data_IF_135279363409
#
_entry.id   IF_135279363409
#
_cell.length_a   1.000
_cell.length_b   1.000
_cell.length_c   1.000
_cell.angle_alpha   90.00
_cell.angle_beta   90.00
_cell.angle_gamma   90.00
#
_symmetry.space_group_name_H-M   'P 1'
#
loop_
_entity.id
_entity.type
_entity.pdbx_description
1 polymer ?
#
# COMPACT_ATOMS: atom_id res chain seq x y z
N UNK A 1 24.34 26.41 23.77
CA UNK A 1 23.96 25.70 22.60
C UNK A 1 24.25 23.96 22.16
N UNK A 2 23.03 23.64 22.60
CA UNK A 2 22.82 22.65 22.30
C UNK A 2 20.79 22.24 21.82
N UNK A 3 20.78 21.62 20.49
CA UNK A 3 19.70 20.74 20.62
C UNK A 3 18.03 21.50 20.71
N UNK A 4 18.03 22.86 19.37
CA UNK A 4 16.81 22.53 18.91
C UNK A 4 16.04 21.60 18.19
N UNK A 5 17.00 20.39 17.94
CA UNK A 5 16.78 19.44 16.23
C UNK A 5 16.24 18.41 16.59
N UNK A 6 14.77 18.73 18.42
CA UNK A 6 13.97 17.51 18.75
C UNK A 6 12.51 18.08 18.99
N UNK A 7 12.20 19.57 18.39
CA UNK A 7 10.90 19.63 18.68
C UNK A 7 10.01 19.71 17.63
N UNK A 8 10.47 19.25 16.17
CA UNK A 8 10.06 19.64 15.13
C UNK A 8 8.80 18.58 14.58
N UNK A 9 8.60 17.36 15.74
CA UNK A 9 7.98 16.44 15.57
C UNK A 9 6.40 15.99 16.43
N UNK A 10 6.73 17.15 17.50
CA UNK A 10 5.87 17.03 18.58
C UNK A 10 4.43 17.68 18.35
N UNK A 11 4.35 18.89 17.16
CA UNK A 11 3.84 19.61 17.11
C UNK A 11 2.42 19.25 15.92
N UNK A 12 2.50 17.97 15.28
CA UNK A 12 1.27 17.66 14.75
C UNK A 12 0.56 17.16 16.08
N UNK A 13 -0.62 17.75 15.73
CA UNK A 13 -1.73 17.19 16.51
C UNK A 13 -2.04 15.88 16.30
N UNK A 14 -2.29 14.96 17.93
CA UNK A 14 -1.94 13.74 17.56
C UNK A 14 -3.44 13.13 16.88
N UNK A 15 -3.27 13.16 15.79
CA UNK A 15 -4.18 12.42 14.90
C UNK A 15 -4.00 11.22 15.12
N UNK A 16 -4.46 9.67 15.45
CA UNK A 16 -4.51 8.35 15.95
C UNK A 16 -4.06 7.91 14.02
N UNK A 17 -2.85 8.18 13.95
CA UNK A 17 -2.42 7.64 12.65
C UNK A 17 -2.33 6.22 12.79
N UNK A 18 -3.13 5.18 12.01
CA UNK A 18 -3.12 4.16 11.67
C UNK A 18 -2.30 3.42 10.43
N UNK A 19 -2.04 2.48 10.37
CA UNK A 19 -1.43 2.00 8.93
C UNK A 19 -2.95 2.16 7.63
N UNK A 20 -3.98 1.80 8.10
CA UNK A 20 -5.00 2.08 7.56
C UNK A 20 -5.46 3.78 6.81
N UNK A 21 -4.69 4.70 7.62
CA UNK A 21 -5.05 5.73 7.56
C UNK A 21 -3.54 5.97 6.35
N UNK A 22 -3.10 5.50 6.90
CA UNK A 22 -1.62 6.34 5.88
C UNK A 22 -1.67 5.62 4.27
N UNK A 23 -2.19 4.67 4.70
CA UNK A 23 -1.89 3.56 2.99
C UNK A 23 -3.18 3.27 2.22
N UNK A 24 -3.86 3.68 2.74
CA UNK A 24 -5.27 3.85 2.12
C UNK A 24 -6.02 4.99 2.52
N UNK A 25 -6.03 5.83 3.41
CA UNK A 25 -7.61 7.19 3.18
C UNK A 25 -6.22 8.26 2.56
N UNK A 26 -5.54 8.08 3.37
CA UNK A 26 -4.13 9.35 2.67
C UNK A 26 -4.27 9.32 1.20
N UNK A 27 -4.05 8.19 0.45
CA UNK A 27 -4.00 8.25 -1.38
C UNK A 27 -5.18 8.26 -1.86
N UNK A 28 -6.29 8.02 -0.72
CA UNK A 28 -7.99 7.89 -0.96
C UNK A 28 -7.81 9.72 -1.30
N UNK A 29 -7.56 10.12 -0.21
CA UNK A 29 -8.22 11.78 -0.38
C UNK A 29 -6.63 12.45 -1.76
N UNK A 30 -5.65 11.61 -1.74
CA UNK A 30 -4.70 12.46 -3.17
C UNK A 30 -5.61 12.05 -4.09
N UNK A 31 -5.91 10.92 -4.47
CA UNK A 31 -6.58 10.52 -5.64
C UNK A 31 -7.79 11.26 -5.73
N UNK A 32 -8.33 11.45 -4.93
CA UNK A 32 -9.64 12.18 -4.61
C UNK A 32 -9.56 14.00 -5.16
N UNK A 33 -7.88 14.53 -4.93
CA UNK A 33 -7.88 15.68 -5.02
C UNK A 33 -7.48 16.42 -6.28
N UNK A 34 -6.67 15.14 -7.18
CA UNK A 34 -6.08 14.82 -8.46
C UNK A 34 -7.23 14.56 -9.54
N UNK A 35 -8.17 14.09 -9.22
CA UNK A 35 -9.21 13.05 -9.85
C UNK A 35 -9.68 14.76 -10.93
N UNK A 36 -10.23 15.74 -11.22
CA UNK A 36 -10.24 16.93 -11.73
C UNK A 36 -9.50 17.10 -12.64
N UNK A 37 -8.12 17.06 -11.94
CA UNK A 37 -6.77 16.84 -12.85
C UNK A 37 -6.34 15.94 -13.95
N UNK A 38 -6.83 14.54 -14.06
CA UNK A 38 -6.62 13.05 -14.29
C UNK A 38 -7.51 13.19 -14.97
N UNK A 39 -9.06 13.52 -15.12
CA UNK A 39 -9.89 13.53 -15.94
C UNK A 39 -9.91 14.15 -17.26
N UNK A 40 -9.13 15.74 -16.56
CA UNK A 40 -9.02 16.80 -17.53
C UNK A 40 -7.96 16.04 -18.71
N UNK A 41 -7.01 15.59 -18.20
CA UNK A 41 -5.68 15.57 -18.88
C UNK A 41 -6.18 13.60 -19.39
N UNK A 42 -7.43 13.13 -19.30
CA UNK A 42 -7.73 11.99 -20.15
C UNK A 42 -8.55 12.46 -21.50
N UNK A 43 -9.31 13.90 -21.91
CA UNK A 43 -9.52 14.65 -22.78
C UNK A 43 -8.09 14.60 -23.69
N UNK A 44 -7.16 14.67 -23.76
CA UNK A 44 -6.39 14.61 -25.08
C UNK A 44 -5.07 14.06 -24.39
N UNK A 45 -4.85 13.53 -23.45
CA UNK A 45 -4.21 12.11 -23.65
C UNK A 45 -4.97 10.95 -23.30
N UNK A 46 -4.40 9.74 -24.00
CA UNK A 46 -5.15 8.57 -24.49
C UNK A 46 -4.79 7.55 -22.98
N UNK A 47 -3.65 7.63 -22.21
CA UNK A 47 -2.59 6.51 -21.71
C UNK A 47 -2.61 7.48 -20.22
N UNK A 48 -3.56 7.78 -19.50
CA UNK A 48 -3.78 7.88 -18.35
C UNK A 48 -3.64 7.27 -17.36
N UNK A 49 -2.43 7.30 -15.89
CA UNK A 49 -3.05 5.92 -15.11
C UNK A 49 -2.50 6.41 -13.49
N UNK A 50 -2.99 5.54 -13.00
CA UNK A 50 -2.57 5.82 -11.39
C UNK A 50 -2.27 4.37 -11.01
N UNK A 51 -1.16 4.46 -10.43
CA UNK A 51 -0.81 2.85 -9.97
C UNK A 51 -0.76 3.04 -8.96
N UNK A 52 -1.51 1.65 -8.29
CA UNK A 52 -1.45 1.87 -6.24
C UNK A 52 -1.21 0.47 -5.88
N UNK A 53 -0.04 1.03 -4.93
CA UNK A 53 1.11 -0.30 -4.61
C UNK A 53 0.13 -0.83 -3.18
N UNK A 54 -0.30 -2.57 -3.45
CA UNK A 54 -0.88 -3.44 -2.94
C UNK A 54 0.08 -3.66 -2.50
N UNK A 55 -0.26 -5.52 -2.22
CA UNK A 55 1.36 -6.50 -0.92
C UNK A 55 0.19 -7.89 -0.90
N UNK A 56 1.61 -9.01 -1.33
CA UNK A 56 0.22 -10.27 -1.07
C UNK A 56 -0.26 -10.08 0.43
N UNK A 57 -0.13 -9.59 1.51
CA UNK A 57 -0.59 -9.95 3.06
C UNK A 57 -1.65 -9.25 2.68
N UNK A 58 -2.70 -8.77 1.96
CA UNK A 58 -4.05 -8.81 1.40
C UNK A 58 -4.98 -10.04 1.89
N UNK A 59 -4.08 -11.17 1.60
CA UNK A 59 -4.70 -12.66 1.45
C UNK A 59 -4.46 -12.71 3.11
N UNK A 60 -3.84 -12.32 4.07
CA UNK A 60 -3.94 -12.21 5.48
C UNK A 60 -5.13 -11.60 6.30
N UNK A 61 -6.38 -11.09 5.35
CA UNK A 61 -6.90 -10.32 6.16
C UNK A 61 -8.10 -11.22 7.14
N UNK A 62 -8.54 -10.70 8.60
CA UNK A 62 -9.72 -11.57 9.16
C UNK A 62 -10.40 -11.66 7.92
N UNK A 63 -11.56 -12.82 8.23
CA UNK A 63 -12.83 -12.48 7.40
C UNK A 63 -13.86 -11.79 7.50
N UNK A 64 -13.67 -10.73 8.27
CA UNK A 64 -14.40 -9.46 8.90
C UNK A 64 -14.48 -8.56 7.55
N UNK A 65 -13.48 -8.55 6.64
CA UNK A 65 -13.10 -7.81 5.69
C UNK A 65 -13.14 -6.80 6.78
N UNK A 66 -13.23 -5.41 5.75
CA UNK A 66 -12.62 -3.78 6.28
C UNK A 66 -13.35 -3.32 7.56
N UNK A 67 -12.77 -3.19 8.78
CA UNK A 67 -13.52 -2.64 9.72
C UNK A 67 -13.56 -1.49 10.51
N UNK A 68 -14.22 -0.47 10.67
CA UNK A 68 -14.36 0.72 10.80
C UNK A 68 -13.03 0.96 12.06
N UNK A 69 -13.64 0.65 13.15
CA UNK A 69 -12.71 0.47 13.84
C UNK A 69 -11.07 0.24 13.97
N UNK A 70 -10.59 0.00 13.07
CA UNK A 70 -9.29 -0.28 12.40
C UNK A 70 -8.81 1.51 12.10
N UNK A 71 -9.79 2.34 12.19
CA UNK A 71 -9.45 3.48 11.66
C UNK A 71 -8.88 4.44 12.98
N UNK A 72 -9.34 4.04 14.07
CA UNK A 72 -9.04 4.99 15.19
C UNK A 72 -8.25 4.36 16.14
N UNK A 73 -7.31 3.64 15.62
CA UNK A 73 -6.50 2.82 16.34
C UNK A 73 -4.70 3.32 16.07
N UNK A 74 -3.77 3.83 17.26
CA UNK A 74 -2.74 4.46 16.59
C UNK A 74 -1.05 3.02 16.31
N UNK A 75 -0.91 3.12 15.13
CA UNK A 75 -0.37 2.03 14.73
C UNK A 75 0.55 2.17 13.65
N UNK A 76 2.05 2.17 13.92
CA UNK A 76 2.43 3.20 13.02
C UNK A 76 3.56 1.96 12.76
N UNK A 77 3.92 0.84 13.47
CA UNK A 77 4.83 0.02 13.23
C UNK A 77 4.18 -1.85 13.04
N UNK A 78 4.95 -2.18 12.10
CA UNK A 78 4.74 -3.71 11.62
C UNK A 78 5.23 -4.82 13.28
N UNK A 79 4.27 -4.96 14.06
CA UNK A 79 5.20 -5.90 14.91
C UNK A 79 4.16 -6.87 15.03
N UNK A 80 4.56 -8.70 14.87
CA UNK A 80 4.17 -9.42 15.77
C UNK A 80 4.29 -9.87 17.26
N UNK A 81 5.35 -9.10 17.71
CA UNK A 81 5.61 -9.57 18.75
C UNK A 81 5.57 -8.55 20.01
N UNK A 82 4.76 -7.77 19.63
CA UNK A 82 4.15 -6.40 20.46
C UNK A 82 3.15 -6.65 21.10
N UNK A 83 3.50 -6.91 22.83
CA UNK A 83 2.36 -6.77 23.62
C UNK A 83 0.95 -6.40 23.46
N UNK A 84 1.29 -5.14 23.33
CA UNK A 84 -0.11 -4.55 22.45
C UNK A 84 -0.81 -4.66 21.42
N UNK A 85 -1.15 -6.15 21.06
CA UNK A 85 -1.49 -6.51 20.14
C UNK A 85 -1.36 -7.16 18.49
N UNK A 86 -0.26 -7.40 18.71
CA UNK A 86 1.20 -7.57 17.13
C UNK A 86 0.19 -8.37 16.57
N UNK A 87 -0.38 -9.81 16.52
CA UNK A 87 -1.32 -10.01 15.54
C UNK A 87 -2.16 -9.21 14.75
N UNK A 88 -2.81 -8.37 15.73
CA UNK A 88 -4.02 -7.31 15.17
C UNK A 88 -3.37 -5.62 14.45
N UNK A 89 -1.85 -5.42 14.40
CA UNK A 89 -1.26 -4.44 13.62
C UNK A 89 -0.78 -4.99 11.89
N UNK A 90 -0.81 -6.54 12.09
CA UNK A 90 -0.62 -7.73 10.85
C UNK A 90 -1.62 -7.17 9.83
N UNK A 91 -3.00 -8.09 11.08
CA UNK A 91 -4.34 -7.69 10.31
C UNK A 91 -5.17 -6.37 9.85
N UNK A 92 -4.24 -5.50 10.49
CA UNK A 92 -4.73 -3.86 10.17
C UNK A 92 -3.94 -3.76 8.95
N UNK A 93 -2.48 -3.96 8.58
CA UNK A 93 -1.92 -3.98 7.15
C UNK A 93 -2.80 -4.33 6.19
N UNK A 94 -2.64 -6.10 6.69
CA UNK A 94 -3.49 -6.73 5.40
C UNK A 94 -4.45 -6.45 5.29
N UNK A 95 -5.65 -5.64 6.09
CA UNK A 95 -6.99 -4.97 5.60
C UNK A 95 -6.67 -3.46 4.85
N UNK A 96 -5.65 -2.76 4.99
CA UNK A 96 -4.88 -1.75 4.20
C UNK A 96 -4.72 -1.94 2.67
N UNK A 97 -4.04 -3.03 2.65
CA UNK A 97 -3.54 -3.58 1.20
C UNK A 97 -4.81 -3.83 0.47
N UNK A 98 -6.35 -4.79 1.28
CA UNK A 98 -7.04 -5.22 0.49
C UNK A 98 -7.97 -3.98 0.26
N UNK A 99 -8.22 -3.06 1.22
CA UNK A 99 -8.86 -1.62 0.38
C UNK A 99 -8.16 -0.64 -0.67
N UNK A 100 -6.67 -1.32 -0.71
CA UNK A 100 -6.08 -0.60 -1.95
C UNK A 100 -6.60 -1.18 -3.04
N UNK A 101 -6.99 -2.44 -2.96
CA UNK A 101 -7.78 -3.47 -4.09
C UNK A 101 -8.62 -3.26 -4.62
N UNK A 102 -9.22 -3.24 -3.81
CA UNK A 102 -10.79 -2.48 -3.60
C UNK A 102 -11.45 -1.76 -4.20
N UNK A 103 -10.46 -0.65 -3.66
CA UNK A 103 -10.60 0.79 -4.26
C UNK A 103 -9.83 0.92 -5.50
N UNK A 104 -8.73 0.23 -6.43
CA UNK A 104 -8.99 0.67 -7.51
C UNK A 104 -9.57 -0.08 -8.35
N UNK A 105 -10.70 -1.34 -8.43
CA UNK A 105 -11.43 -1.82 -9.17
C UNK A 105 -12.49 -1.08 -9.16
N UNK A 106 -12.72 -0.67 -7.64
CA UNK A 106 -14.02 0.83 -7.86
C UNK A 106 -13.74 2.20 -8.72
N UNK A 107 -12.53 2.89 -8.53
CA UNK A 107 -12.07 3.79 -9.25
C UNK A 107 -12.19 2.85 -11.11
N UNK A 108 -11.45 2.16 -11.33
CA UNK A 108 -11.45 1.32 -12.76
C UNK A 108 -13.39 1.46 -13.68
N UNK A 109 -13.94 0.89 -12.37
CA UNK A 109 -15.63 0.61 -12.77
C UNK A 109 -15.78 2.32 -12.81
N UNK A 110 -16.15 3.38 -12.03
CA UNK A 110 -16.02 4.82 -12.33
C UNK A 110 -15.88 5.71 -12.87
N UNK A 111 -14.58 5.34 -13.45
CA UNK A 111 -13.74 6.69 -14.44
C UNK A 111 -12.85 5.83 -15.09
N UNK A 112 -13.66 5.25 -16.29
CA UNK A 112 -13.02 4.32 -17.44
C UNK A 112 -12.00 5.00 -18.18
N UNK A 113 -12.05 6.22 -18.35
CA UNK A 113 -11.24 6.95 -18.77
C UNK A 113 -9.70 7.26 -18.38
N UNK A 114 -9.71 6.49 -17.27
CA UNK A 114 -8.28 6.64 -16.53
C UNK A 114 -7.94 5.30 -15.92
N UNK A 115 -6.63 4.59 -15.92
CA UNK A 115 -6.96 2.94 -15.89
C UNK A 115 -6.07 3.16 -14.26
N UNK A 116 -6.56 2.33 -13.74
CA UNK A 116 -6.41 2.27 -12.17
C UNK A 116 -5.66 1.24 -12.16
N UNK A 117 -5.21 0.41 -11.60
CA UNK A 117 -3.69 -0.54 -11.65
C UNK A 117 -3.16 -0.66 -10.21
N UNK A 118 -3.59 -1.83 -9.70
CA UNK A 118 -2.76 -2.47 -8.50
C UNK A 118 -1.63 -3.21 -8.67
N UNK A 119 -0.50 -2.94 -8.07
CA UNK A 119 0.52 -3.94 -8.07
C UNK A 119 1.04 -4.67 -6.84
N UNK A 120 1.16 -5.73 -7.08
CA UNK A 120 1.95 -6.65 -5.62
C UNK A 120 3.42 -6.41 -6.24
N UNK A 121 4.25 -6.05 -5.61
CA UNK A 121 5.45 -6.09 -5.75
C UNK A 121 6.53 -7.49 -5.27
N UNK A 122 5.51 -7.75 -4.34
CA UNK A 122 5.79 -9.22 -3.77
C UNK A 122 6.89 -8.98 -2.35
N UNK A 123 7.68 -10.18 -1.99
CA UNK A 123 8.93 -9.61 -0.76
C UNK A 123 9.89 -9.02 -1.19
N UNK A 124 10.33 -7.52 -0.76
CA UNK A 124 11.46 -6.85 -1.49
C UNK A 124 11.95 -6.64 -0.03
N UNK A 125 13.61 -6.49 0.02
CA UNK A 125 14.74 -6.76 0.93
C UNK A 125 14.57 -4.93 1.25
N UNK A 126 13.74 -4.24 2.18
CA UNK A 126 13.94 -2.99 2.33
C UNK A 126 13.35 -2.86 4.14
N UNK A 127 13.97 -1.85 4.43
CA UNK A 127 13.62 -1.49 6.00
C UNK A 127 12.37 -1.89 6.23
N UNK A 128 11.21 -1.67 5.62
CA UNK A 128 9.89 -2.10 5.96
C UNK A 128 9.20 -3.46 6.27
N UNK A 129 10.30 -3.94 5.68
CA UNK A 129 10.18 -5.69 5.72
C UNK A 129 10.91 -6.46 6.72
N UNK A 130 10.04 -6.78 8.06
CA UNK A 130 10.38 -7.53 8.86
C UNK A 130 11.63 -8.99 8.75
N UNK A 131 12.53 -8.96 9.44
CA UNK A 131 13.86 -9.89 8.92
C UNK A 131 13.28 -11.19 9.17
N UNK A 132 11.95 -11.73 9.88
CA UNK A 132 11.37 -12.87 9.95
C UNK A 132 10.80 -13.40 8.48
N UNK A 133 10.29 -12.05 7.97
CA UNK A 133 9.62 -12.35 6.53
C UNK A 133 10.59 -12.72 5.77
N UNK A 134 11.59 -11.55 5.46
CA UNK A 134 13.15 -11.99 4.80
C UNK A 134 13.78 -13.37 4.62
N UNK A 135 13.67 -13.79 6.20
CA UNK A 135 13.83 -15.35 6.04
C UNK A 135 13.40 -16.40 5.48
N UNK A 136 11.76 -16.28 5.89
CA UNK A 136 10.35 -17.30 5.08
C UNK A 136 10.84 -16.93 3.94
N UNK A 137 11.05 -15.58 3.15
CA UNK A 137 11.44 -15.62 1.85
C UNK A 137 12.34 -16.08 1.33
N UNK A 138 13.64 -16.54 1.89
CA UNK A 138 14.56 -16.89 1.28
C UNK A 138 14.19 -18.37 0.97
N UNK A 139 13.75 -18.74 2.70
CA UNK A 139 13.16 -20.30 2.96
C UNK A 139 12.77 -21.14 1.93
N UNK A 140 11.68 -20.55 0.95
CA UNK A 140 10.79 -20.49 0.20
C UNK A 140 11.25 -20.47 -0.94
N UNK A 141 12.46 -19.74 -1.46
CA UNK A 141 12.81 -19.56 -3.47
C UNK A 141 12.93 -20.83 -3.86
N UNK A 142 13.53 -21.93 -2.85
CA UNK A 142 13.74 -23.39 -3.74
C UNK A 142 12.33 -24.07 -4.37
N UNK A 143 11.51 -23.68 -3.46
CA UNK A 143 9.92 -24.14 -3.49
C UNK A 143 8.72 -23.35 -4.23
N UNK A 144 9.19 -22.44 -4.39
CA UNK A 144 7.80 -21.69 -5.40
C UNK A 144 8.66 -20.30 -5.83
N UNK A 145 8.25 -19.83 -6.69
CA UNK A 145 8.57 -18.55 -8.18
C UNK A 145 8.17 -17.48 -6.62
N UNK A 146 9.38 -16.85 -6.35
CA UNK A 146 8.68 -15.47 -5.20
C UNK A 146 9.38 -15.45 -4.04
N UNK A 147 10.79 -15.26 -4.17
CA UNK A 147 11.87 -15.59 -2.99
C UNK A 147 12.19 -14.09 -2.79
N UNK A 148 12.43 -13.34 -2.05
CA UNK A 148 13.33 -12.20 -1.24
C UNK A 148 14.12 -11.50 -2.63
N UNK A 149 13.22 -10.63 -3.25
CA UNK A 149 13.73 -9.72 -4.13
C UNK A 149 14.70 -8.40 -3.66
N UNK A 150 15.27 -7.92 -4.88
CA UNK A 150 16.31 -6.97 -4.48
C UNK A 150 14.71 -5.31 -4.63
N UNK A 151 14.98 -4.29 -3.90
CA UNK A 151 14.32 -3.43 -3.80
C UNK A 151 14.04 -3.06 -5.51
N UNK A 152 15.19 -2.76 -6.09
CA UNK A 152 14.89 -2.83 -7.78
C UNK A 152 14.37 -3.46 -8.52
N UNK A 153 13.84 -5.13 -8.18
CA UNK A 153 13.46 -5.92 -8.81
C UNK A 153 11.89 -6.09 -8.42
N UNK A 154 11.77 -5.18 -6.94
CA UNK A 154 10.00 -5.15 -6.47
C UNK A 154 9.67 -3.88 -7.16
N UNK A 155 10.61 -2.80 -7.74
CA UNK A 155 9.79 -1.45 -8.58
C UNK A 155 9.73 -2.28 -9.84
N UNK A 156 10.03 -3.27 -10.54
CA UNK A 156 9.55 -4.03 -11.73
C UNK A 156 8.03 -3.42 -12.04
N UNK A 157 7.61 -4.03 -11.25
CA UNK A 157 5.76 -4.13 -10.96
C UNK A 157 5.54 -3.03 -11.18
N UNK A 158 5.88 -2.25 -10.50
CA UNK A 158 5.64 -0.45 -10.90
C UNK A 158 5.82 0.00 -11.89
N UNK A 159 6.79 -0.45 -12.50
CA UNK A 159 7.62 0.00 -13.92
C UNK A 159 6.51 -0.74 -15.13
N UNK A 160 6.37 -2.03 -14.67
CA UNK A 160 4.99 -2.80 -15.61
C UNK A 160 4.08 -1.73 -15.73
N UNK A 161 3.31 -1.42 -14.83
CA UNK A 161 2.06 -1.04 -14.50
C UNK A 161 1.82 1.00 -15.04
N UNK A 162 3.29 1.08 -14.68
CA UNK A 162 3.37 2.41 -15.53
C UNK A 162 3.65 2.74 -17.02
N UNK A 163 3.92 1.67 -17.83
CA UNK A 163 4.69 2.35 -19.05
C UNK A 163 4.38 0.82 -19.79
N UNK A 164 4.19 0.18 -19.82
CA UNK A 164 3.51 -1.18 -20.20
C UNK A 164 2.24 -1.34 -21.20
N UNK A 165 1.96 -1.46 -22.60
CA UNK A 165 1.15 -1.39 -23.44
C UNK A 165 -0.09 -1.90 -23.00
N UNK A 166 0.16 -3.18 -22.77
CA UNK A 166 -1.08 -4.32 -22.50
C UNK A 166 -1.17 -4.32 -21.02
N UNK A 167 -1.12 -2.90 -20.12
CA UNK A 167 -1.75 -2.93 -19.17
C UNK A 167 -3.40 -2.68 -18.57
N UNK A 168 -4.00 -3.36 -18.52
CA UNK A 168 -5.67 -3.17 -18.05
C UNK A 168 -5.69 -3.22 -16.70
N UNK A 169 -7.14 -2.13 -17.10
CA UNK A 169 -7.44 -1.46 -15.57
C UNK A 169 -8.47 -2.14 -14.66
N UNK A 170 -8.20 -2.18 -13.42
CA UNK A 170 -9.38 -2.78 -12.19
C UNK A 170 -8.37 -4.62 -12.07
N UNK A 171 -7.02 -4.34 -12.22
CA UNK A 171 -6.15 -5.50 -12.03
C UNK A 171 -5.46 -5.13 -10.81
#
# INVERSE_FOLDING_TARGET
MRSLRNQSLTTLRSYHLSLTHLNHLGHGLLIKHHLSTLLNTATYQTDVRVVIASSDEYRFHASEGIIPRDLSTIQLILSIFSSLGGKDSWRRYARSKLANLIYTVELALRFPTIKFVAVLPGVCDTPMTPGWIKVTAISRKPLAPGGLKTPKEGSLSQLWAGTAKEVASGE
#
